data_IF_355321886531
#
_entry.id   IF_355321886531
#
_cell.length_a   1.000
_cell.length_b   1.000
_cell.length_c   1.000
_cell.angle_alpha   90.00
_cell.angle_beta   90.00
_cell.angle_gamma   90.00
#
_symmetry.space_group_name_H-M   'P 1'
#
loop_
_entity.id
_entity.type
_entity.pdbx_description
1 polymer ?
#
# COMPACT_ATOMS: atom_id res chain seq x y z
N UNK A 1 -36.49 -4.95 -37.95
CA UNK A 1 -35.62 -4.22 -37.09
C UNK A 1 -36.68 -4.21 -35.81
N UNK A 2 -36.51 -5.01 -34.74
CA UNK A 2 -37.30 -4.67 -33.47
C UNK A 2 -36.47 -4.05 -32.43
N UNK A 3 -36.48 -2.58 -32.38
CA UNK A 3 -36.55 -1.83 -31.34
C UNK A 3 -37.45 -2.97 -30.37
N UNK A 4 -36.18 -3.85 -28.97
CA UNK A 4 -36.69 -4.05 -28.06
C UNK A 4 -36.64 -2.62 -26.68
N UNK A 5 -37.58 -2.29 -26.27
CA UNK A 5 -38.32 -1.27 -25.50
C UNK A 5 -37.40 -1.93 -24.34
N UNK A 6 -36.49 -1.64 -23.45
CA UNK A 6 -36.24 -1.95 -22.28
C UNK A 6 -37.13 -1.60 -21.48
N UNK A 7 -37.55 -2.85 -20.49
CA UNK A 7 -38.28 -2.17 -18.96
C UNK A 7 -38.29 -1.78 -18.37
N UNK A 8 -39.01 -1.11 -18.54
CA UNK A 8 -39.07 0.15 -16.70
C UNK A 8 -38.33 -0.21 -15.59
N UNK A 9 -38.14 -1.34 -15.14
CA UNK A 9 -37.09 -2.12 -14.18
C UNK A 9 -35.82 -2.34 -14.60
N UNK A 10 -35.30 -2.03 -15.61
CA UNK A 10 -34.34 -1.92 -15.82
C UNK A 10 -33.63 -0.53 -16.00
N UNK A 11 -34.28 0.50 -16.82
CA UNK A 11 -34.78 2.15 -16.61
C UNK A 11 -34.13 2.49 -15.12
N UNK A 12 -34.96 1.89 -14.54
CA UNK A 12 -34.66 2.02 -13.07
C UNK A 12 -33.62 1.75 -11.70
N UNK A 13 -33.13 0.48 -12.31
CA UNK A 13 -31.51 -0.11 -12.33
C UNK A 13 -30.75 1.19 -12.61
N UNK A 14 -30.59 1.40 -13.63
CA UNK A 14 -29.83 2.29 -14.45
C UNK A 14 -29.64 3.72 -13.98
N UNK A 15 -30.81 3.71 -13.20
CA UNK A 15 -31.07 5.45 -12.87
C UNK A 15 -30.42 4.87 -10.89
N UNK A 16 -31.03 3.69 -10.74
CA UNK A 16 -30.36 4.02 -9.30
C UNK A 16 -28.62 3.38 -9.23
N UNK A 17 -28.23 3.12 -10.22
CA UNK A 17 -26.67 2.71 -10.40
C UNK A 17 -26.12 3.85 -10.46
N UNK A 18 -26.71 4.69 -11.13
CA UNK A 18 -26.12 6.13 -11.55
C UNK A 18 -25.96 7.01 -10.33
N UNK A 19 -26.79 6.67 -9.59
CA UNK A 19 -27.17 7.65 -8.50
C UNK A 19 -26.07 7.17 -7.59
N UNK A 20 -26.06 6.00 -7.08
CA UNK A 20 -25.25 5.30 -6.08
C UNK A 20 -23.81 5.17 -6.27
N UNK A 21 -23.60 5.36 -7.43
CA UNK A 21 -21.89 5.33 -7.79
C UNK A 21 -21.30 6.60 -8.24
N UNK A 22 -22.22 8.02 -8.34
CA UNK A 22 -21.88 9.06 -8.72
C UNK A 22 -21.15 9.64 -9.50
N UNK A 23 -21.55 8.39 -11.10
CA UNK A 23 -20.98 7.81 -12.24
C UNK A 23 -21.32 9.48 -13.42
N UNK A 24 -20.37 9.81 -14.04
CA UNK A 24 -20.99 10.89 -15.02
C UNK A 24 -21.45 9.56 -15.81
N UNK A 25 -22.58 9.93 -16.96
CA UNK A 25 -23.24 9.32 -17.76
C UNK A 25 -22.98 8.58 -18.56
N UNK A 26 -21.57 9.59 -19.11
CA UNK A 26 -20.72 9.37 -20.36
C UNK A 26 -20.36 7.97 -20.14
N UNK A 27 -19.72 7.81 -18.87
CA UNK A 27 -19.00 6.64 -17.92
C UNK A 27 -19.65 5.47 -17.65
N UNK A 28 -21.35 5.72 -17.48
CA UNK A 28 -22.36 4.62 -17.03
C UNK A 28 -22.35 3.33 -18.23
N UNK A 29 -21.88 4.03 -19.44
CA UNK A 29 -21.64 2.30 -20.09
C UNK A 29 -20.06 1.41 -19.87
N UNK A 30 -19.44 1.91 -19.33
CA UNK A 30 -18.38 1.22 -18.85
C UNK A 30 -18.64 0.21 -17.81
N UNK A 31 -18.69 -1.09 -18.32
CA UNK A 31 -18.77 -2.12 -17.54
C UNK A 31 -17.61 -1.87 -16.46
N UNK A 32 -18.13 -1.25 -15.65
CA UNK A 32 -16.88 -1.20 -14.39
C UNK A 32 -16.66 -2.72 -13.91
N UNK A 33 -15.55 -3.20 -14.29
CA UNK A 33 -15.04 -4.61 -14.51
C UNK A 33 -15.73 -5.30 -13.08
N UNK A 34 -15.03 -4.69 -11.92
CA UNK A 34 -15.12 -5.44 -10.62
C UNK A 34 -15.12 -4.68 -9.29
N UNK A 35 -16.08 -4.82 -8.58
CA UNK A 35 -15.95 -3.59 -7.20
C UNK A 35 -14.27 -3.60 -6.91
N UNK A 36 -13.76 -4.58 -6.76
CA UNK A 36 -12.52 -4.60 -5.92
C UNK A 36 -11.63 -3.60 -7.00
N UNK A 37 -11.60 -3.37 -8.21
CA UNK A 37 -10.86 -2.32 -9.06
C UNK A 37 -11.36 -0.85 -8.48
N UNK A 38 -12.66 -0.58 -8.32
CA UNK A 38 -13.35 0.35 -7.79
C UNK A 38 -12.67 0.85 -6.55
N UNK A 39 -12.10 0.03 -5.46
CA UNK A 39 -11.73 -0.05 -4.29
C UNK A 39 -10.36 0.54 -4.09
N UNK A 40 -10.09 -0.13 -4.97
CA UNK A 40 -8.02 0.12 -5.27
C UNK A 40 -8.42 1.66 -6.01
N UNK A 41 -9.39 2.09 -6.86
CA UNK A 41 -8.13 3.18 -7.11
C UNK A 41 -8.91 4.53 -6.30
N UNK A 42 -10.23 4.22 -5.34
CA UNK A 42 -10.28 4.65 -4.51
C UNK A 42 -9.23 5.03 -3.29
N UNK A 43 -8.64 3.61 -2.99
CA UNK A 43 -6.99 3.79 -1.98
C UNK A 43 -6.00 4.55 -2.74
N UNK A 44 -6.18 4.33 -4.24
CA UNK A 44 -4.86 5.21 -5.19
C UNK A 44 -5.25 6.49 -4.50
N UNK A 45 -6.68 6.79 -4.81
CA UNK A 45 -6.41 8.42 -4.77
C UNK A 45 -6.48 8.83 -3.40
N UNK A 46 -6.83 8.09 -2.62
CA UNK A 46 -6.65 8.94 -0.91
C UNK A 46 -5.41 8.13 -0.40
N UNK A 47 -4.45 7.61 -1.35
CA UNK A 47 -3.15 7.20 -1.43
C UNK A 47 -2.39 6.68 0.36
N UNK A 48 -3.18 5.59 -0.09
CA UNK A 48 -3.82 4.37 0.75
C UNK A 48 -2.65 3.15 0.52
N UNK A 49 -1.78 2.83 1.23
CA UNK A 49 -1.18 1.42 0.43
C UNK A 49 -1.23 0.25 1.58
N UNK A 50 -1.56 -0.63 1.17
CA UNK A 50 -1.56 -1.70 2.10
C UNK A 50 -0.70 -2.63 1.98
N UNK A 51 0.04 -3.40 3.31
CA UNK A 51 1.08 -3.79 3.10
C UNK A 51 0.20 -5.13 4.07
N UNK A 52 -0.25 -5.84 3.78
CA UNK A 52 -1.15 -6.93 4.33
C UNK A 52 0.04 -8.46 4.00
N UNK A 53 1.29 -8.68 3.53
CA UNK A 53 2.08 -9.75 3.27
C UNK A 53 2.95 -9.48 3.77
N UNK A 54 3.81 -10.92 3.69
CA UNK A 54 5.25 -10.34 3.90
C UNK A 54 6.27 -9.79 3.57
N UNK A 55 7.01 -9.32 3.59
CA UNK A 55 8.00 -8.34 2.87
C UNK A 55 9.06 -8.66 2.24
N UNK A 56 9.00 -8.74 1.15
CA UNK A 56 9.66 -9.55 -0.05
C UNK A 56 10.12 -8.56 -1.21
N UNK A 57 10.51 -9.27 -2.33
CA UNK A 57 10.79 -8.29 -3.65
C UNK A 57 9.59 -7.36 -4.23
N UNK A 58 8.85 -8.01 -3.66
CA UNK A 58 7.15 -7.47 -4.29
C UNK A 58 6.52 -6.20 -3.41
N UNK A 59 6.98 -6.06 -2.21
CA UNK A 59 6.88 -5.20 -1.63
C UNK A 59 8.24 -4.04 -1.90
N UNK A 60 8.94 -4.34 -3.39
CA UNK A 60 9.76 -3.08 -3.49
C UNK A 60 8.92 -1.50 -4.67
N UNK A 61 7.24 -2.39 -5.00
CA UNK A 61 6.21 -1.74 -5.25
C UNK A 61 6.17 -0.35 -4.64
N UNK A 62 6.02 -0.47 -3.39
CA UNK A 62 5.60 0.20 -2.22
C UNK A 62 7.09 1.66 -2.48
N UNK A 63 7.90 1.08 -2.93
CA UNK A 63 9.28 2.14 -3.24
C UNK A 63 9.02 3.44 -4.36
N UNK A 64 8.53 2.38 -5.72
CA UNK A 64 7.78 3.26 -6.68
C UNK A 64 7.18 4.07 -6.53
N UNK A 65 5.80 3.56 -5.90
CA UNK A 65 4.79 4.32 -5.25
C UNK A 65 4.64 5.80 -4.52
N UNK A 66 6.02 5.26 -3.25
CA UNK A 66 6.42 6.79 -2.80
C UNK A 66 7.61 8.01 -3.87
N UNK A 67 7.98 7.31 -5.00
CA UNK A 67 8.47 8.05 -6.07
C UNK A 67 7.30 8.92 -6.40
N UNK A 68 6.19 8.10 -7.13
CA UNK A 68 5.20 8.38 -8.25
C UNK A 68 4.63 9.92 -7.04
N UNK A 69 3.97 9.58 -5.65
CA UNK A 69 3.51 11.13 -4.95
C UNK A 69 4.36 11.65 -4.56
N UNK A 70 5.92 11.48 -4.43
CA UNK A 70 6.41 12.86 -4.48
C UNK A 70 6.36 13.57 -6.09
N UNK A 71 6.72 12.79 -7.26
CA UNK A 71 6.61 13.31 -8.60
C UNK A 71 5.40 13.98 -8.64
N UNK A 72 4.13 13.65 -8.44
CA UNK A 72 2.97 14.35 -8.30
C UNK A 72 2.90 15.65 -7.85
N UNK A 73 3.64 15.57 -6.29
CA UNK A 73 3.55 16.93 -5.67
C UNK A 73 4.96 17.62 -5.50
N UNK A 74 5.47 17.55 -6.64
CA UNK A 74 6.65 18.29 -7.32
C UNK A 74 6.32 20.06 -7.51
N UNK A 75 7.04 20.64 -7.12
CA UNK A 75 6.00 22.09 -6.72
C UNK A 75 5.21 22.44 -5.77
N UNK A 76 4.66 21.82 -5.13
CA UNK A 76 3.54 22.05 -3.64
C UNK A 76 4.00 22.15 -2.62
N UNK A 77 3.94 22.89 -1.75
CA UNK A 77 4.31 23.24 -0.25
C UNK A 77 4.09 22.02 0.36
N UNK A 78 4.88 21.72 1.20
CA UNK A 78 4.61 20.53 2.37
C UNK A 78 3.18 20.29 2.42
N UNK A 79 2.59 21.63 3.21
CA UNK A 79 1.22 21.59 3.77
C UNK A 79 0.19 21.66 3.14
N UNK A 80 0.77 21.31 1.62
CA UNK A 80 -0.68 21.21 0.52
C UNK A 80 -0.17 19.88 0.14
N UNK A 81 0.63 19.07 0.29
CA UNK A 81 0.63 17.37 -0.07
C UNK A 81 -0.25 16.36 0.24
N UNK A 82 -0.92 15.92 -0.09
CA UNK A 82 -1.73 15.02 0.31
C UNK A 82 -0.68 13.75 0.99
N UNK A 83 -0.90 13.14 2.32
CA UNK A 83 0.03 12.24 3.00
C UNK A 83 -0.26 11.51 2.02
N UNK A 84 1.04 9.93 1.94
CA UNK A 84 0.74 8.63 1.77
C UNK A 84 0.49 7.90 3.37
N UNK A 85 -0.78 7.61 3.10
CA UNK A 85 -0.57 6.29 4.15
C UNK A 85 -0.52 4.90 4.11
N UNK A 86 0.38 4.00 5.08
CA UNK A 86 0.84 2.92 5.07
C UNK A 86 -0.08 2.55 5.84
N UNK A 87 -0.75 0.88 5.77
CA UNK A 87 -1.78 0.17 6.29
C UNK A 87 -0.61 -0.83 6.64
N UNK A 88 -0.05 -1.31 7.90
CA UNK A 88 0.12 -2.56 7.99
C UNK A 88 -0.27 -3.43 8.98
N UNK A 89 -0.44 -4.94 7.68
CA UNK A 89 -0.82 -6.16 8.55
C UNK A 89 0.84 -7.10 8.00
N UNK A 90 1.84 -7.39 8.69
CA UNK A 90 2.43 -7.97 8.11
C UNK A 90 3.62 -8.91 9.41
N UNK A 91 3.80 -9.78 8.80
CA UNK A 91 4.88 -11.02 9.87
C UNK A 91 6.37 -10.24 9.45
N UNK A 92 6.68 -9.00 8.97
CA UNK A 92 7.75 -9.58 8.70
C UNK A 92 8.82 -9.71 7.17
N UNK A 93 10.01 -9.79 7.33
CA UNK A 93 10.70 -10.22 6.02
C UNK A 93 11.80 -10.14 5.68
N UNK A 94 12.40 -9.96 4.54
CA UNK A 94 13.50 -8.94 4.03
C UNK A 94 14.24 -7.63 4.74
N UNK A 95 15.54 -7.97 5.38
CA UNK A 95 15.90 -6.69 5.70
C UNK A 95 16.26 -5.50 4.63
N UNK A 96 17.01 -6.17 3.48
CA UNK A 96 17.47 -5.71 2.51
C UNK A 96 15.60 -4.71 1.63
N UNK A 97 15.05 -5.59 1.48
CA UNK A 97 14.45 -4.73 1.15
C UNK A 97 13.59 -3.80 1.73
N UNK A 98 13.04 -3.83 3.33
CA UNK A 98 12.72 -2.99 4.40
C UNK A 98 13.92 -1.75 4.40
N UNK A 99 15.30 -2.07 4.35
CA UNK A 99 15.83 -1.38 4.32
C UNK A 99 15.97 -0.10 2.72
N UNK A 100 15.25 -0.76 1.51
CA UNK A 100 15.37 0.17 0.46
C UNK A 100 14.00 0.66 0.95
N UNK A 101 12.90 0.52 1.16
CA UNK A 101 11.62 1.28 1.96
C UNK A 101 11.89 2.33 2.35
N UNK A 102 12.47 1.91 3.86
CA UNK A 102 13.29 3.07 5.04
C UNK A 102 13.96 4.04 4.43
N UNK A 103 14.84 3.76 3.17
CA UNK A 103 15.39 4.81 2.41
C UNK A 103 14.26 5.55 1.45
N UNK A 104 13.50 5.27 1.11
CA UNK A 104 12.30 6.12 0.23
C UNK A 104 11.70 7.04 1.29
N UNK A 105 11.03 6.46 2.42
CA UNK A 105 10.88 7.24 3.30
C UNK A 105 11.26 8.38 3.81
N UNK A 106 12.98 8.03 4.23
CA UNK A 106 13.65 9.11 4.93
C UNK A 106 13.69 10.46 3.71
N UNK A 107 14.10 10.19 2.14
CA UNK A 107 14.26 11.08 1.57
C UNK A 107 12.64 11.98 0.91
N UNK A 108 11.83 11.26 1.17
CA UNK A 108 10.44 11.46 1.04
C UNK A 108 9.98 13.29 1.52
N UNK A 109 9.80 13.57 0.15
CA UNK A 109 9.06 15.36 0.52
C UNK A 109 7.71 14.93 0.94
N UNK A 110 6.93 14.17 0.50
CA UNK A 110 5.46 14.21 0.48
C UNK A 110 5.26 13.28 2.30
N UNK A 111 4.33 13.64 2.94
CA UNK A 111 4.21 13.33 4.08
C UNK A 111 4.20 11.32 4.33
N UNK A 112 4.58 11.00 4.95
CA UNK A 112 4.58 9.15 5.04
C UNK A 112 4.01 9.00 6.07
N UNK A 113 2.95 8.42 6.21
CA UNK A 113 2.18 7.93 7.66
C UNK A 113 2.09 6.67 7.99
N UNK A 114 2.52 5.41 8.95
CA UNK A 114 2.14 4.40 8.97
C UNK A 114 1.08 3.75 10.23
N UNK A 115 0.55 3.10 10.17
CA UNK A 115 -0.73 2.49 10.93
C UNK A 115 -0.35 0.91 10.77
N UNK A 116 -0.40 0.94 11.73
CA UNK A 116 -0.15 -1.05 12.08
C UNK A 116 -2.40 -1.00 12.07
N UNK A 117 -2.78 -2.16 11.46
CA UNK A 117 -4.63 -2.61 12.14
C UNK A 117 -4.29 -3.86 12.55
N UNK A 118 -3.66 -4.54 12.46
CA UNK A 118 -3.35 -6.30 13.08
C UNK A 118 -2.43 -6.51 13.45
N UNK A 119 -1.32 -6.41 12.69
CA UNK A 119 0.43 -6.97 13.07
C UNK A 119 1.36 -6.19 12.44
N UNK A 120 2.37 -5.90 12.84
CA UNK A 120 3.65 -5.32 12.64
C UNK A 120 4.41 -6.20 13.76
N UNK A 121 5.21 -7.43 12.85
CA UNK A 121 6.43 -8.10 13.34
C UNK A 121 7.41 -7.83 13.05
N UNK A 122 8.90 -8.27 13.27
CA UNK A 122 10.23 -7.72 12.89
C UNK A 122 10.30 -6.38 11.89
N UNK A 123 10.48 -6.71 10.48
CA UNK A 123 10.89 -5.95 9.57
C UNK A 123 9.57 -5.26 9.74
N UNK A 124 8.83 -5.73 9.65
CA UNK A 124 7.42 -4.66 10.06
C UNK A 124 7.06 -3.82 10.81
N UNK A 125 7.05 -4.00 11.44
CA UNK A 125 7.78 -3.16 13.15
C UNK A 125 8.63 -1.90 13.10
N UNK A 126 9.83 -2.12 12.28
CA UNK A 126 10.42 -1.39 11.86
C UNK A 126 10.21 -0.43 11.06
N UNK A 127 9.52 -0.91 9.61
CA UNK A 127 9.28 -0.07 8.81
C UNK A 127 8.28 0.65 9.67
N UNK A 128 6.86 0.11 10.80
CA UNK A 128 5.61 1.22 11.38
C UNK A 128 6.65 2.28 12.21
N UNK A 129 7.54 1.77 12.85
CA UNK A 129 8.84 3.12 13.54
C UNK A 129 9.02 4.01 12.60
N UNK A 130 9.20 3.86 10.93
CA UNK A 130 9.87 4.90 9.97
C UNK A 130 9.11 5.67 9.49
N UNK A 131 7.80 5.67 9.81
CA UNK A 131 6.66 6.73 9.15
C UNK A 131 7.16 8.18 10.29
N UNK A 132 6.68 9.04 9.50
CA UNK A 132 6.51 10.31 9.94
C UNK A 132 5.95 10.46 10.64
N UNK A 133 4.34 10.14 10.44
CA UNK A 133 3.53 10.04 12.02
C UNK A 133 3.17 8.38 11.90
N UNK A 134 3.07 7.85 12.66
CA UNK A 134 2.59 6.41 13.48
C UNK A 134 2.00 6.20 14.15
N UNK A 135 0.70 5.27 13.78
CA UNK A 135 -0.60 4.93 14.55
C UNK A 135 -0.44 3.16 14.77
N UNK A 136 -1.06 2.79 15.83
CA UNK A 136 -1.58 1.82 16.04
C UNK A 136 -3.14 1.45 15.93
N UNK A 137 -3.81 0.68 15.66
CA UNK A 137 -5.53 0.64 16.24
C UNK A 137 -5.62 -0.27 17.62
N UNK A 138 -6.40 -0.32 18.40
CA UNK A 138 -6.57 -1.19 19.20
C UNK A 138 -6.46 -2.62 19.37
N UNK A 139 -5.53 -3.00 20.01
CA UNK A 139 -6.00 -4.57 20.03
C UNK A 139 -4.88 -5.11 18.68
N UNK A 140 -3.71 -4.48 18.32
CA UNK A 140 -2.54 -4.50 17.27
C UNK A 140 -1.94 -5.19 18.12
N UNK A 141 -0.56 -5.83 17.82
CA UNK A 141 -0.10 -6.89 17.95
C UNK A 141 1.34 -5.95 17.39
N UNK A 142 2.82 -6.43 17.59
CA UNK A 142 4.21 -5.45 17.38
C UNK A 142 5.20 -6.36 18.20
N UNK A 143 6.05 -7.06 17.18
CA UNK A 143 6.97 -7.59 17.66
C UNK A 143 8.34 -7.44 17.27
N UNK A 144 9.51 -6.97 18.12
CA UNK A 144 10.59 -6.82 17.70
C UNK A 144 11.38 -7.51 18.13
N UNK A 145 12.87 -7.80 17.54
CA UNK A 145 13.66 -9.28 17.65
C UNK A 145 14.83 -8.85 16.83
N UNK A 146 15.63 -9.42 17.39
CA UNK A 146 17.00 -9.47 17.30
C UNK A 146 17.17 -10.53 15.40
N UNK A 147 17.29 -9.90 14.62
CA UNK A 147 17.65 -9.80 13.44
C UNK A 147 18.03 -12.05 13.34
N UNK A 148 17.13 -12.34 12.49
CA UNK A 148 17.73 -13.56 12.15
C UNK A 148 18.38 -13.73 10.75
N UNK A 149 19.17 -14.59 10.18
CA UNK A 149 20.01 -14.97 8.70
C UNK A 149 20.09 -16.31 8.40
N UNK A 150 19.82 -16.85 7.58
CA UNK A 150 20.36 -17.84 7.31
C UNK A 150 20.92 -18.31 5.75
N UNK A 151 22.04 -18.70 6.37
CA UNK A 151 22.83 -19.03 5.25
C UNK A 151 22.94 -20.26 4.42
N UNK A 152 22.88 -20.16 3.15
CA UNK A 152 23.11 -21.25 2.05
C UNK A 152 24.77 -21.33 1.69
N UNK A 153 25.33 -22.44 1.91
CA UNK A 153 26.83 -22.38 0.43
C UNK A 153 27.34 -23.28 1.43
N UNK A 154 28.92 -22.89 0.61
CA UNK A 154 29.85 -24.12 1.60
C UNK A 154 30.46 -23.39 2.48
N UNK A 155 31.29 -24.27 3.27
CA UNK A 155 31.17 -24.29 4.80
C UNK A 155 32.30 -22.78 4.45
N UNK A 156 33.24 -22.55 3.62
CA UNK A 156 34.08 -21.19 3.97
C UNK A 156 32.72 -20.17 3.45
N UNK A 157 31.59 -20.09 2.81
CA UNK A 157 30.76 -18.99 2.42
C UNK A 157 30.32 -18.60 4.06
N UNK A 158 29.59 -19.36 4.67
CA UNK A 158 29.09 -19.32 5.91
C UNK A 158 30.14 -18.52 6.68
N UNK A 159 31.52 -19.30 6.90
CA UNK A 159 31.90 -18.90 8.01
C UNK A 159 32.98 -17.26 7.38
N UNK A 160 32.27 -17.00 6.17
CA UNK A 160 32.76 -15.40 5.94
C UNK A 160 31.76 -14.50 6.17
N UNK A 161 30.10 -14.87 5.42
CA UNK A 161 29.36 -14.66 6.16
C UNK A 161 29.05 -14.29 7.54
N UNK A 162 29.35 -15.10 8.32
CA UNK A 162 29.17 -14.99 10.17
C UNK A 162 30.13 -13.95 10.49
N UNK A 163 30.96 -13.68 9.93
CA UNK A 163 32.33 -12.68 10.06
C UNK A 163 31.44 -11.02 10.47
N UNK A 164 30.90 -10.77 9.38
CA UNK A 164 30.05 -9.33 9.07
C UNK A 164 28.84 -9.23 9.89
N UNK A 165 28.41 -10.29 11.18
CA UNK A 165 27.17 -9.82 11.83
C UNK A 165 27.68 -10.30 13.53
#
# INVERSE_FOLDING_TARGET
MSNLSRSKGEECMEEVNNILLGIPEDIANLQLPNPTLRDHFRDEQDRIYYLDSQIDDGTLELVKYIFRCNKEDVGKPIEERKRILIMIDSPGGSVEVLASIMGAIKISKTPIWTCCYCTAYSAAADLLACGHKRFALPMTNMMFHAGSACYQGSQNDIDSAKKFF
#
